data_IF_498194110032
#
_entry.id   IF_498194110032
#
_cell.length_a   1.000
_cell.length_b   1.000
_cell.length_c   1.000
_cell.angle_alpha   90.00
_cell.angle_beta   90.00
_cell.angle_gamma   90.00
#
_symmetry.space_group_name_H-M   'P 1'
#
loop_
_entity.id
_entity.type
_entity.pdbx_description
1 polymer ?
#
# COMPACT_ATOMS: atom_id res chain seq x y z
N UNK A 1 -0.36 37.06 -47.76
CA UNK A 1 -0.56 35.46 -47.62
C UNK A 1 0.73 34.73 -47.29
N UNK A 2 1.32 35.38 -46.35
CA UNK A 2 2.56 34.84 -45.71
C UNK A 2 2.26 34.14 -44.17
N UNK A 3 0.53 34.93 -43.08
CA UNK A 3 0.59 34.89 -41.89
C UNK A 3 -0.55 33.31 -41.41
N UNK A 4 -0.64 33.27 -42.65
CA UNK A 4 -2.08 31.95 -42.10
C UNK A 4 -1.09 30.81 -41.97
N UNK A 5 0.19 30.20 -42.97
CA UNK A 5 0.58 29.58 -42.65
C UNK A 5 1.28 29.29 -41.33
N UNK A 6 1.63 30.38 -40.46
CA UNK A 6 2.20 29.66 -39.01
C UNK A 6 1.20 29.44 -37.89
N UNK A 7 0.42 30.21 -38.57
CA UNK A 7 -0.46 29.25 -37.13
C UNK A 7 -1.69 28.19 -37.33
N UNK A 8 -1.14 27.68 -38.50
CA UNK A 8 -1.69 26.19 -39.38
C UNK A 8 -0.90 24.84 -38.46
N UNK A 9 0.23 25.67 -38.18
CA UNK A 9 1.68 24.47 -37.91
C UNK A 9 1.52 24.46 -36.20
N UNK A 10 1.35 25.27 -35.70
CA UNK A 10 1.00 26.02 -34.11
C UNK A 10 -0.17 24.75 -33.60
N UNK A 11 -1.10 24.63 -34.23
CA UNK A 11 -2.30 24.27 -33.75
C UNK A 11 -2.23 22.90 -34.15
N UNK A 12 -1.22 22.34 -35.03
CA UNK A 12 -1.30 20.44 -35.00
C UNK A 12 0.11 19.70 -34.27
N UNK A 13 0.91 20.88 -33.28
CA UNK A 13 1.78 20.36 -32.37
C UNK A 13 1.37 20.42 -30.84
N UNK A 14 0.49 20.55 -30.99
CA UNK A 14 -0.31 21.06 -29.40
C UNK A 14 -0.65 20.12 -28.45
N UNK A 15 -1.11 18.57 -28.64
CA UNK A 15 -2.63 18.09 -28.00
C UNK A 15 -1.41 16.22 -28.25
N UNK A 16 -0.34 16.25 -27.91
CA UNK A 16 -0.38 14.59 -27.33
C UNK A 16 0.99 14.40 -26.35
N UNK A 17 0.22 15.49 -24.74
CA UNK A 17 1.27 14.57 -23.72
C UNK A 17 -0.30 13.39 -23.06
N UNK A 18 0.45 12.60 -23.14
CA UNK A 18 -0.37 11.35 -22.52
C UNK A 18 -0.61 11.77 -20.77
N UNK A 19 -1.53 12.15 -20.37
CA UNK A 19 -2.13 12.00 -18.72
C UNK A 19 -1.21 10.92 -18.14
N UNK A 20 -0.12 10.58 -17.42
CA UNK A 20 -0.09 9.02 -16.34
C UNK A 20 -0.45 8.91 -15.94
N UNK A 21 -1.69 8.26 -16.16
CA UNK A 21 -3.01 7.64 -15.23
C UNK A 21 -2.14 6.78 -14.44
N UNK A 22 -1.81 7.68 -13.09
CA UNK A 22 -1.44 6.96 -11.98
C UNK A 22 -2.36 5.95 -11.22
N UNK A 23 -2.16 4.56 -11.02
CA UNK A 23 -3.37 3.75 -10.39
C UNK A 23 -2.98 3.99 -8.87
N UNK A 24 -4.35 4.38 -7.85
CA UNK A 24 -4.34 4.54 -6.52
C UNK A 24 -3.84 2.93 -6.07
N UNK A 25 -2.98 3.31 -4.98
CA UNK A 25 -2.07 2.28 -3.91
C UNK A 25 -3.48 1.28 -3.83
N UNK A 26 -3.22 -0.18 -4.19
CA UNK A 26 -4.24 -1.51 -3.85
C UNK A 26 -4.30 -0.94 -2.66
N UNK A 27 -5.50 -1.37 -1.82
CA UNK A 27 -5.79 -0.97 -0.19
C UNK A 27 -5.71 -2.14 0.46
N UNK A 28 -5.85 -3.39 -0.27
CA UNK A 28 -5.12 -4.95 0.80
C UNK A 28 -3.35 -5.01 0.58
N UNK A 29 -2.67 -4.24 -0.04
CA UNK A 29 -1.24 -4.30 0.09
C UNK A 29 -0.75 -3.12 1.26
N UNK A 30 -0.62 -3.57 2.25
CA UNK A 30 0.06 -2.24 2.90
C UNK A 30 1.73 -1.85 2.62
N UNK A 31 1.64 -0.52 2.72
CA UNK A 31 3.00 -0.20 2.45
C UNK A 31 3.87 0.83 3.57
N UNK A 32 4.33 0.23 5.01
CA UNK A 32 4.52 1.10 6.11
C UNK A 32 5.80 2.28 5.74
N UNK A 33 6.25 2.14 4.51
CA UNK A 33 7.36 3.01 4.24
C UNK A 33 6.56 4.23 3.39
N UNK A 34 6.03 4.52 3.06
CA UNK A 34 5.27 5.37 2.66
C UNK A 34 3.97 5.67 3.70
N UNK A 35 4.28 4.97 4.59
CA UNK A 35 2.85 5.43 6.30
C UNK A 35 1.48 4.63 5.49
N UNK A 36 1.52 3.74 4.04
CA UNK A 36 -0.21 3.45 4.00
C UNK A 36 -0.09 2.10 4.49
N UNK A 37 -1.49 2.19 5.97
CA UNK A 37 -1.67 1.47 6.49
C UNK A 37 -3.20 1.00 6.38
N UNK A 38 -4.18 0.92 5.26
CA UNK A 38 -5.57 1.10 4.87
C UNK A 38 -6.06 0.68 6.13
N UNK A 39 -5.71 -0.97 5.96
CA UNK A 39 -6.66 -1.64 7.47
C UNK A 39 -6.20 -1.03 8.74
N UNK A 40 -5.32 -0.20 9.02
CA UNK A 40 -5.28 0.33 10.81
C UNK A 40 -3.63 -0.11 10.93
N UNK A 41 -3.20 0.94 11.92
CA UNK A 41 -1.99 0.71 12.68
C UNK A 41 -2.25 0.43 14.17
N UNK A 42 -0.69 -0.83 14.11
CA UNK A 42 -1.02 -1.08 15.84
C UNK A 42 0.47 -0.97 16.22
N UNK A 43 0.91 0.31 17.10
CA UNK A 43 1.85 0.30 17.89
C UNK A 43 1.56 0.30 19.65
N UNK A 44 2.75 -0.68 20.03
CA UNK A 44 2.93 -0.78 21.06
C UNK A 44 3.93 0.04 21.94
N UNK A 45 4.28 0.67 23.33
CA UNK A 45 5.17 1.27 23.60
C UNK A 45 6.03 0.50 23.89
N UNK A 46 5.69 -0.94 24.13
CA UNK A 46 7.13 -2.20 23.35
C UNK A 46 6.57 -2.99 23.15
N UNK A 47 7.13 -3.44 22.20
CA UNK A 47 7.12 -4.09 21.08
C UNK A 47 7.16 -4.16 19.79
N UNK A 48 6.86 -4.99 18.76
CA UNK A 48 6.49 -5.01 17.17
C UNK A 48 5.58 -4.14 17.04
N UNK A 49 5.25 -3.29 15.73
CA UNK A 49 4.41 -2.06 15.57
C UNK A 49 4.11 -3.49 14.12
N UNK A 50 2.73 -3.08 13.56
CA UNK A 50 1.87 -3.83 12.59
C UNK A 50 0.96 -2.69 11.66
N UNK A 51 1.35 -3.03 10.47
CA UNK A 51 0.53 -2.09 9.21
C UNK A 51 -0.08 -3.04 8.11
N UNK A 52 -1.59 -3.27 8.45
CA UNK A 52 -2.49 -3.54 7.99
C UNK A 52 -3.18 -2.98 6.95
N UNK A 53 -3.33 -4.40 5.66
CA UNK A 53 -3.79 -3.92 4.55
C UNK A 53 -5.78 -4.12 5.12
N UNK A 54 -6.28 -3.64 3.89
CA UNK A 54 -7.70 -3.69 4.34
C UNK A 54 -8.29 -5.33 4.30
N UNK A 55 -8.92 -5.73 4.71
CA UNK A 55 -9.47 -7.06 4.75
C UNK A 55 -10.00 -7.51 3.54
N UNK A 56 -9.58 -8.61 2.58
CA UNK A 56 -10.20 -9.51 2.04
C UNK A 56 -11.42 -9.88 2.18
N UNK A 57 -13.40 -10.17 1.71
CA UNK A 57 -14.05 -10.94 2.16
C UNK A 57 -14.30 -11.81 2.35
N UNK A 58 -12.83 -12.94 2.23
CA UNK A 58 -12.84 -14.36 3.15
C UNK A 58 -11.72 -14.06 4.27
N UNK A 59 -12.01 -12.49 4.74
CA UNK A 59 -11.29 -12.31 6.27
C UNK A 59 -10.12 -11.89 6.30
N UNK A 60 -8.92 -12.86 5.36
CA UNK A 60 -8.12 -12.28 5.38
C UNK A 60 -7.39 -11.17 5.00
N UNK A 61 -5.73 -10.80 5.50
CA UNK A 61 -5.39 -9.70 5.21
C UNK A 61 -3.98 -9.79 5.41
N UNK A 62 -3.75 -8.82 4.65
CA UNK A 62 -1.66 -8.78 4.41
C UNK A 62 -1.39 -7.54 5.83
N UNK A 63 -0.55 -8.26 6.61
CA UNK A 63 0.44 -7.77 7.80
C UNK A 63 1.59 -7.50 7.22
N UNK A 64 2.12 -6.19 8.10
CA UNK A 64 3.53 -5.98 7.80
C UNK A 64 3.76 -5.66 9.37
N UNK A 65 4.92 -6.84 9.92
CA UNK A 65 5.20 -6.38 11.23
C UNK A 65 6.39 -5.61 11.25
N UNK A 66 6.58 -4.77 11.82
CA UNK A 66 7.89 -4.30 11.98
C UNK A 66 8.33 -4.12 13.26
N UNK A 67 9.92 -3.94 13.58
CA UNK A 67 11.02 -3.76 14.43
C UNK A 67 10.99 -2.46 14.83
N UNK A 68 10.49 -1.66 15.98
CA UNK A 68 10.77 -0.10 16.01
C UNK A 68 11.79 0.10 16.63
N UNK A 69 12.51 1.26 16.08
CA UNK A 69 13.73 1.75 16.90
C UNK A 69 13.29 3.37 17.51
N UNK A 70 12.12 3.58 17.39
CA UNK A 70 11.78 4.45 18.09
C UNK A 70 10.45 4.64 18.55
N UNK A 71 9.83 5.86 18.93
CA UNK A 71 8.33 5.48 20.11
C UNK A 71 7.59 6.64 19.45
N UNK A 72 7.58 7.00 17.68
CA UNK A 72 6.88 7.88 16.39
C UNK A 72 5.51 6.82 16.81
N UNK A 73 4.08 7.44 17.26
CA UNK A 73 2.94 6.89 16.90
C UNK A 73 2.63 6.67 15.20
N UNK A 74 3.62 7.01 13.98
CA UNK A 74 3.56 7.06 12.52
C UNK A 74 5.04 5.93 12.60
N UNK A 75 4.64 4.90 11.46
CA UNK A 75 5.63 4.35 10.08
C UNK A 75 6.75 5.58 9.81
N UNK A 76 7.65 4.87 10.70
CA UNK A 76 9.09 5.53 9.90
C UNK A 76 9.32 5.00 9.04
N UNK A 77 10.32 5.88 7.82
CA UNK A 77 11.23 4.75 6.90
C UNK A 77 12.25 4.39 7.63
N UNK A 78 12.78 4.43 9.12
CA UNK A 78 13.61 3.99 9.93
C UNK A 78 12.92 2.63 10.33
N UNK A 79 11.25 2.75 10.45
CA UNK A 79 11.73 1.35 11.15
C UNK A 79 11.88 0.33 10.14
N UNK A 80 12.55 -1.26 10.90
CA UNK A 80 12.43 -2.50 9.78
C UNK A 80 12.00 -3.25 10.08
N UNK A 81 11.26 -3.43 8.21
CA UNK A 81 10.12 -4.20 8.39
C UNK A 81 10.88 -5.70 8.50
N UNK A 82 10.19 -6.26 9.18
CA UNK A 82 10.54 -7.51 9.72
C UNK A 82 10.03 -8.63 8.40
N UNK A 83 8.71 -8.50 8.12
CA UNK A 83 7.97 -9.34 7.53
C UNK A 83 6.57 -8.71 6.95
N UNK A 84 6.01 -9.83 5.76
CA UNK A 84 4.92 -9.36 5.60
C UNK A 84 4.37 -10.95 5.35
N UNK A 85 2.87 -11.13 6.29
CA UNK A 85 2.08 -12.00 6.21
C UNK A 85 1.01 -12.13 5.82
N UNK A 86 0.17 -13.23 5.32
CA UNK A 86 -0.72 -13.20 4.75
C UNK A 86 -1.82 -13.80 6.05
N UNK A 87 -2.84 -13.46 7.06
CA UNK A 87 -3.05 -13.67 8.09
C UNK A 87 -4.59 -13.55 8.21
N UNK A 88 -5.36 -13.93 9.08
CA UNK A 88 -6.63 -13.98 9.84
C UNK A 88 -6.48 -13.36 11.05
N UNK A 89 -7.87 -13.01 11.26
CA UNK A 89 -8.15 -12.20 12.34
C UNK A 89 -9.05 -13.15 13.32
N UNK A 90 -8.70 -14.09 13.78
CA UNK A 90 -9.31 -14.86 14.84
C UNK A 90 -9.37 -14.66 16.71
N UNK A 91 -9.50 -13.40 16.76
CA UNK A 91 -9.36 -12.74 18.18
C UNK A 91 -8.09 -13.07 18.75
N UNK A 92 -7.00 -13.85 18.54
CA UNK A 92 -5.58 -13.95 18.86
C UNK A 92 -4.77 -12.62 19.03
N UNK A 93 -4.02 -12.81 19.92
CA UNK A 93 -3.05 -11.69 19.81
C UNK A 93 -1.98 -11.37 18.64
N UNK A 94 -1.91 -12.67 18.42
CA UNK A 94 -0.58 -12.77 17.34
C UNK A 94 -1.77 -13.19 16.08
N UNK A 95 -2.07 -12.88 14.98
CA UNK A 95 -2.84 -13.33 14.10
C UNK A 95 -2.19 -14.70 13.34
N UNK A 96 -3.08 -15.87 13.11
CA UNK A 96 -2.79 -17.08 12.43
C UNK A 96 -2.28 -17.00 11.11
N UNK A 97 -1.66 -17.48 10.36
CA UNK A 97 -1.30 -17.58 9.08
C UNK A 97 -3.11 -17.71 8.46
N UNK A 98 -3.20 -17.50 7.37
CA UNK A 98 -4.64 -17.63 6.38
C UNK A 98 -4.78 -18.99 6.21
N UNK A 99 -6.14 -19.22 5.61
CA UNK A 99 -5.79 -20.90 5.27
C UNK A 99 -5.79 -20.86 3.88
N UNK A 100 -5.44 -22.05 3.02
CA UNK A 100 -5.45 -22.08 1.49
C UNK A 100 -6.53 -21.22 1.08
N UNK A 101 -6.01 -20.46 -0.17
CA UNK A 101 -7.38 -19.33 -0.66
C UNK A 101 -7.06 -18.05 -0.18
N UNK A 102 -6.19 -18.17 0.79
CA UNK A 102 -6.46 -16.55 1.67
C UNK A 102 -5.70 -15.66 0.96
N UNK A 103 -6.20 -14.30 1.33
CA UNK A 103 -5.15 -12.84 0.75
C UNK A 103 -5.70 -13.59 -0.82
N UNK A 104 -6.40 -13.38 -1.24
CA UNK A 104 -6.34 -13.22 -3.02
C UNK A 104 -6.11 -14.99 -3.31
N UNK A 105 -5.87 -15.81 -2.84
CA UNK A 105 -5.41 -17.07 -3.12
C UNK A 105 -3.87 -17.27 -3.72
N UNK A 106 -3.27 -15.91 -2.44
CA UNK A 106 -1.88 -16.58 -2.37
C UNK A 106 -1.27 -17.70 -1.58
N UNK A 107 -1.96 -17.96 -0.56
CA UNK A 107 -1.96 -19.20 -0.15
C UNK A 107 -2.16 -20.46 -0.84
N UNK A 108 -1.86 -21.19 -1.09
CA UNK A 108 -1.78 -23.03 -1.71
C UNK A 108 -1.81 -24.02 -0.78
#
# INVERSE_FOLDING_TARGET
MRKAWCLFVVLLFGAFFPASAQADPDPHIPDPISTYCPGGKDQPFFGNATCDGIKYPDGSFWRVTLWQAGQSPFYMPTDITLNRQCVIDNGSPDPVPAPPGGCDGAVQ
#
